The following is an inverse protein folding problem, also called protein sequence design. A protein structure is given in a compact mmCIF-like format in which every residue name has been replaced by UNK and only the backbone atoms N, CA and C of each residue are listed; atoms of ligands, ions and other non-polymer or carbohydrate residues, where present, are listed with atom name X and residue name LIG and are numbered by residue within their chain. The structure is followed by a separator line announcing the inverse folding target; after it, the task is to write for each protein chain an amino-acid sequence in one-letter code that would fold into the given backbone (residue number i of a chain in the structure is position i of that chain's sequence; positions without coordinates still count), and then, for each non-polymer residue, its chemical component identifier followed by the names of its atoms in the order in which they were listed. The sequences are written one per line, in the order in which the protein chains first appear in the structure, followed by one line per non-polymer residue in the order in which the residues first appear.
data_IF_102086591706
#
_entry.id   IF_102086591706
#
_cell.length_a   1.000
_cell.length_b   1.000
_cell.length_c   1.000
_cell.angle_alpha   90.00
_cell.angle_beta   90.00
_cell.angle_gamma   90.00
#
_symmetry.space_group_name_H-M   'P 1'
#
loop_
_entity.id
_entity.type
_entity.pdbx_description
1 polymer ?
#
# COMPACT_ATOMS: atom_id res chain seq x y z
N UNK A 1 0.41 -23.28 -27.45
CA UNK A 1 0.41 -21.54 -26.18
C UNK A 1 0.73 -22.41 -25.24
N UNK A 2 1.67 -21.51 -24.65
CA UNK A 2 2.32 -21.73 -23.04
C UNK A 2 0.89 -21.47 -22.31
N UNK A 3 0.38 -22.01 -21.21
CA UNK A 3 -0.17 -21.77 -20.48
C UNK A 3 0.81 -21.45 -19.08
N UNK A 4 2.03 -20.99 -19.16
CA UNK A 4 2.27 -20.17 -17.86
C UNK A 4 1.57 -18.86 -17.32
N UNK A 5 1.13 -18.99 -16.49
CA UNK A 5 0.78 -17.72 -15.58
C UNK A 5 1.57 -16.93 -15.56
N UNK A 6 2.13 -16.11 -16.45
CA UNK A 6 3.38 -15.16 -16.56
C UNK A 6 2.25 -13.94 -16.00
N UNK A 7 0.79 -13.90 -16.17
CA UNK A 7 0.46 -12.91 -16.19
C UNK A 7 0.57 -12.40 -14.41
N UNK A 8 0.44 -13.08 -13.29
CA UNK A 8 0.84 -13.01 -12.11
C UNK A 8 1.98 -12.71 -11.45
N UNK A 9 3.47 -12.55 -12.52
CA UNK A 9 4.55 -12.71 -11.89
C UNK A 9 5.02 -11.50 -12.55
N UNK A 10 5.94 -10.50 -11.79
CA UNK A 10 6.54 -9.47 -12.57
C UNK A 10 6.77 -8.20 -11.40
N UNK A 11 7.40 -6.87 -11.51
CA UNK A 11 7.75 -5.51 -11.12
C UNK A 11 6.17 -5.02 -11.31
N UNK A 12 5.85 -4.12 -10.22
CA UNK A 12 4.85 -2.68 -10.47
C UNK A 12 5.13 -1.65 -10.47
N UNK A 13 4.43 -1.00 -11.77
CA UNK A 13 4.27 0.73 -11.28
C UNK A 13 3.65 0.82 -9.83
N UNK A 14 4.47 1.95 -9.14
CA UNK A 14 3.12 2.35 -7.77
C UNK A 14 3.00 3.85 -8.38
N UNK A 15 1.69 4.25 -8.35
CA UNK A 15 1.07 5.54 -8.24
C UNK A 15 0.80 5.81 -6.79
N UNK A 16 1.12 6.67 -6.55
CA UNK A 16 0.58 7.61 -4.85
C UNK A 16 -0.25 8.98 -5.35
N UNK A 17 -1.32 9.13 -5.19
CA UNK A 17 -1.54 10.41 -5.38
C UNK A 17 -1.35 10.53 -7.16
N UNK A 18 -2.00 10.03 -8.05
CA UNK A 18 -1.25 9.93 -9.56
C UNK A 18 0.68 10.23 -9.18
N UNK A 19 1.12 10.56 -8.44
CA UNK A 19 2.45 10.38 -8.51
C UNK A 19 3.22 9.19 -8.54
N UNK A 20 4.00 8.77 -9.70
CA UNK A 20 4.74 7.44 -9.48
C UNK A 20 5.93 7.28 -8.65
N UNK A 21 5.69 6.38 -7.75
CA UNK A 21 7.26 6.45 -6.89
C UNK A 21 8.15 6.03 -7.35
N UNK A 22 8.81 5.02 -8.62
CA UNK A 22 9.76 5.00 -9.37
C UNK A 22 10.15 3.55 -8.83
N UNK A 23 11.37 3.69 -8.70
CA UNK A 23 11.80 2.03 -8.46
C UNK A 23 11.90 1.24 -6.91
N UNK A 24 11.77 0.02 -7.10
CA UNK A 24 11.53 -0.24 -5.59
C UNK A 24 12.79 -1.72 -5.93
N UNK A 25 12.94 -2.22 -4.51
CA UNK A 25 13.88 -3.82 -4.22
C UNK A 25 14.07 -4.14 -2.90
N UNK A 26 13.06 -5.37 -3.69
CA UNK A 26 12.55 -6.66 -2.65
C UNK A 26 11.37 -6.54 -3.18
N UNK A 27 10.95 -6.27 -3.75
CA UNK A 27 9.54 -6.84 -4.10
C UNK A 27 8.34 -5.50 -3.15
N UNK A 28 7.03 -5.73 -3.82
CA UNK A 28 6.05 -5.16 -3.67
C UNK A 28 4.89 -6.52 -3.14
N UNK A 29 4.50 -6.01 -1.52
CA UNK A 29 3.59 -7.34 -0.94
C UNK A 29 2.21 -6.39 -0.39
N UNK A 30 1.49 -6.82 -1.21
CA UNK A 30 -0.24 -6.70 -0.59
C UNK A 30 -0.69 -7.88 0.12
N UNK A 31 -0.89 -7.28 1.23
CA UNK A 31 -1.38 -8.13 2.39
C UNK A 31 -3.16 -8.14 2.56
N UNK A 32 -3.79 -8.88 2.80
CA UNK A 32 -5.34 -8.58 3.31
C UNK A 32 -5.93 -9.50 4.08
N UNK A 33 -6.02 -9.25 5.32
CA UNK A 33 -6.62 -10.26 6.58
C UNK A 33 -7.80 -9.75 6.76
N UNK A 34 -8.72 -11.43 7.30
CA UNK A 34 -10.22 -10.75 7.70
C UNK A 34 -9.64 -10.99 9.24
N UNK A 35 -10.32 -10.68 10.00
CA UNK A 35 -10.22 -10.85 11.34
C UNK A 35 -11.73 -11.12 11.79
N UNK A 36 -11.76 -12.73 12.16
CA UNK A 36 -13.29 -13.06 12.91
C UNK A 36 -13.18 -13.07 14.14
N UNK A 37 -14.39 -13.90 14.48
CA UNK A 37 -15.10 -14.38 15.48
C UNK A 37 -15.11 -15.65 15.45
N UNK A 38 -15.00 -16.98 16.32
CA UNK A 38 -16.11 -17.65 16.56
C UNK A 38 -16.73 -18.15 17.62
N UNK A 39 -18.59 -18.49 17.22
CA UNK A 39 -19.03 -18.56 18.12
C UNK A 39 -19.24 -19.83 18.36
N UNK A 40 -19.31 -20.11 19.65
CA UNK A 40 -19.32 -21.70 19.85
C UNK A 40 -20.54 -21.73 21.32
N UNK A 41 -21.60 -22.75 21.19
CA UNK A 41 -22.32 -22.62 22.58
C UNK A 41 -21.87 -23.72 23.33
N UNK A 42 -22.26 -23.41 24.29
CA UNK A 42 -21.71 -24.55 25.37
C UNK A 42 -22.16 -26.11 25.54
N UNK A 43 -23.40 -26.01 24.82
CA UNK A 43 -24.08 -27.59 24.62
C UNK A 43 -23.33 -27.92 23.22
N UNK A 44 -22.68 -27.47 22.67
CA UNK A 44 -22.01 -28.27 21.36
C UNK A 44 -20.63 -28.39 21.74
N UNK A 45 -20.50 -28.15 23.14
CA UNK A 45 -18.58 -27.34 23.33
C UNK A 45 -17.49 -26.99 22.61
N UNK A 46 -16.34 -27.53 22.34
CA UNK A 46 -15.53 -26.38 21.59
C UNK A 46 -15.82 -26.31 20.19
N UNK A 47 -16.76 -27.17 19.74
CA UNK A 47 -17.11 -27.26 18.03
C UNK A 47 -17.80 -25.77 17.82
N UNK A 48 -17.09 -25.49 16.82
CA UNK A 48 -17.29 -24.05 16.31
C UNK A 48 -18.71 -24.15 15.16
N UNK A 49 -19.67 -23.53 15.72
CA UNK A 49 -20.74 -23.51 14.88
C UNK A 49 -20.54 -22.39 13.72
N UNK A 50 -20.10 -21.04 13.95
CA UNK A 50 -20.11 -20.13 13.35
C UNK A 50 -19.50 -18.71 13.32
N UNK A 51 -18.99 -18.11 12.40
CA UNK A 51 -17.82 -17.66 12.21
C UNK A 51 -18.75 -15.81 12.01
N UNK A 52 -18.30 -14.75 13.15
CA UNK A 52 -18.58 -13.71 12.22
C UNK A 52 -17.06 -12.95 12.24
N UNK A 53 -17.46 -11.70 11.18
CA UNK A 53 -15.94 -10.92 10.91
C UNK A 53 -16.23 -9.33 11.19
N UNK A 54 -15.16 -9.56 12.61
CA UNK A 54 -15.46 -8.44 13.04
C UNK A 54 -14.20 -7.27 12.68
N UNK A 55 -13.99 -7.17 10.89
CA UNK A 55 -13.11 -6.44 10.64
C UNK A 55 -12.11 -7.07 9.89
N UNK A 56 -11.55 -6.08 8.99
CA UNK A 56 -10.38 -6.61 7.52
C UNK A 56 -9.49 -5.50 7.76
N UNK A 57 -8.16 -5.85 7.52
CA UNK A 57 -6.76 -4.73 7.89
C UNK A 57 -6.09 -5.24 6.32
N UNK A 58 -6.26 -4.40 5.36
CA UNK A 58 -5.13 -4.62 4.19
C UNK A 58 -4.09 -3.17 4.13
N UNK A 59 -3.09 -4.18 3.49
CA UNK A 59 -1.58 -3.29 3.60
C UNK A 59 -0.70 -3.58 2.60
N UNK A 60 0.15 -2.86 2.09
CA UNK A 60 1.01 -2.78 1.04
C UNK A 60 2.10 -2.48 1.26
N UNK A 61 3.54 -3.34 1.84
CA UNK A 61 4.56 -3.11 1.77
C UNK A 61 5.49 -2.27 0.28
N UNK A 62 6.24 -1.52 0.87
CA UNK A 62 6.81 -1.00 -0.41
C UNK A 62 8.17 -0.28 -0.29
N UNK A 63 9.06 -1.24 -0.74
CA UNK A 63 10.58 -0.70 -0.72
C UNK A 63 11.32 -0.54 -1.45
N UNK A 64 10.92 1.40 -1.25
CA UNK A 64 11.47 2.64 -2.60
C UNK A 64 12.83 2.20 -2.57
N UNK A 65 13.85 2.66 -3.58
CA UNK A 65 15.11 3.03 -3.71
C UNK A 65 15.28 4.32 -4.44
N UNK A 66 14.26 5.15 -4.82
CA UNK A 66 14.14 6.49 -5.20
C UNK A 66 14.13 7.40 -3.96
N UNK A 67 14.79 8.69 -3.85
CA UNK A 67 15.19 9.16 -2.93
C UNK A 67 14.97 10.92 -3.30
N UNK A 68 14.37 10.92 -4.34
CA UNK A 68 13.40 12.50 -4.87
C UNK A 68 12.51 13.39 -3.50
N UNK A 69 13.37 14.06 -3.12
CA UNK A 69 12.64 14.68 -2.02
C UNK A 69 10.94 14.72 -2.37
N UNK A 70 10.79 15.33 -3.60
CA UNK A 70 9.51 15.77 -3.69
C UNK A 70 8.71 14.20 -3.81
N UNK A 71 8.77 13.14 -4.28
CA UNK A 71 7.81 11.72 -4.19
C UNK A 71 7.75 11.78 -2.37
N UNK A 72 8.81 11.85 -1.45
CA UNK A 72 9.11 11.54 -0.56
C UNK A 72 8.06 12.15 0.40
N UNK A 73 7.64 13.09 0.44
CA UNK A 73 7.54 14.25 1.15
C UNK A 73 5.75 14.07 1.38
N UNK A 74 4.84 13.28 0.46
CA UNK A 74 4.21 13.14 1.09
C UNK A 74 4.18 11.77 1.62
N UNK A 75 4.81 11.01 1.76
CA UNK A 75 5.13 9.86 2.36
C UNK A 75 5.61 9.77 3.25
N UNK A 76 6.23 10.98 4.18
CA UNK A 76 6.84 11.33 5.58
C UNK A 76 6.01 12.08 6.31
N UNK A 77 5.31 11.71 7.14
CA UNK A 77 4.38 12.60 8.31
C UNK A 77 5.27 13.69 8.96
N UNK A 78 4.33 14.81 8.04
CA UNK A 78 4.92 16.11 8.86
C UNK A 78 6.62 16.39 8.06
N UNK A 79 6.62 15.76 6.82
CA UNK A 79 7.79 16.33 5.82
C UNK A 79 7.17 17.82 5.38
N UNK A 80 7.90 18.47 5.02
CA UNK A 80 8.12 19.75 4.07
C UNK A 80 9.19 19.70 3.19
N UNK A 81 9.00 20.39 2.11
CA UNK A 81 9.82 20.06 1.33
C UNK A 81 10.11 21.74 0.61
N UNK A 82 11.45 22.14 0.64
CA UNK A 82 11.62 23.83 0.56
C UNK A 82 12.86 23.82 -0.41
N UNK A 83 13.32 24.71 -0.55
CA UNK A 83 14.49 24.99 -1.58
C UNK A 83 16.08 24.67 -1.39
N UNK A 84 16.14 24.47 0.06
CA UNK A 84 17.10 24.07 0.70
C UNK A 84 17.05 22.61 1.08
N UNK A 85 16.34 21.87 0.89
CA UNK A 85 16.15 20.28 1.40
C UNK A 85 14.53 20.11 2.05
N UNK A 86 14.51 18.86 2.69
CA UNK A 86 13.34 18.50 3.73
C UNK A 86 13.49 18.81 4.83
N UNK A 87 13.08 19.14 5.41
CA UNK A 87 12.40 19.30 6.93
C UNK A 87 11.54 18.47 7.66
N UNK A 88 11.28 17.58 8.68
CA UNK A 88 10.70 16.37 9.05
C UNK A 88 10.42 17.49 10.48
N UNK A 89 8.85 17.68 11.08
CA UNK A 89 8.60 17.90 11.91
C UNK A 89 8.08 16.84 13.24
N UNK A 90 8.23 17.15 14.30
CA UNK A 90 7.31 16.27 14.94
C UNK A 90 5.89 16.05 15.14
N UNK A 91 5.37 15.61 14.22
CA UNK A 91 3.61 15.36 13.65
C UNK A 91 2.75 14.59 15.23
N UNK A 92 2.39 15.03 16.07
CA UNK A 92 1.91 14.51 17.20
C UNK A 92 -0.17 14.88 16.95
N UNK A 93 -0.72 13.74 17.13
CA UNK A 93 -2.27 13.92 16.37
C UNK A 93 -2.65 14.22 14.82
N UNK A 94 -1.47 14.09 13.77
CA UNK A 94 -2.00 13.99 12.53
C UNK A 94 -2.88 12.57 12.45
N UNK A 95 -3.57 12.63 12.03
CA UNK A 95 -4.64 11.67 11.56
C UNK A 95 -4.17 11.12 10.18
N UNK A 96 -3.90 10.00 9.72
CA UNK A 96 -3.71 9.03 8.88
C UNK A 96 -4.46 9.24 7.74
N UNK A 97 -6.38 9.36 7.76
CA UNK A 97 -7.32 9.70 7.14
C UNK A 97 -6.82 11.01 6.46
N UNK A 98 -6.45 12.28 6.91
CA UNK A 98 -6.25 13.31 6.51
C UNK A 98 -5.00 13.36 5.70
N UNK A 99 -3.94 12.40 5.41
CA UNK A 99 -2.96 12.58 4.53
C UNK A 99 -2.98 10.67 3.98
N UNK A 100 -4.12 10.08 3.90
CA UNK A 100 -4.30 9.09 3.40
C UNK A 100 -4.87 9.66 1.28
N UNK A 101 -4.21 8.77 0.97
CA UNK A 101 -4.47 9.17 -0.70
C UNK A 101 -4.54 7.41 -1.33
N UNK A 102 -5.04 8.04 -2.96
CA UNK A 102 -5.20 6.93 -3.47
C UNK A 102 -4.00 5.75 -4.08
N UNK A 103 -3.50 4.80 -3.90
CA UNK A 103 -2.51 3.96 -4.20
C UNK A 103 -2.67 2.73 -5.11
N UNK A 104 -2.45 3.28 -6.18
CA UNK A 104 -2.60 2.24 -7.72
C UNK A 104 -1.40 1.63 -7.83
N UNK A 105 -1.30 0.02 -7.88
CA UNK A 105 0.11 -0.69 -8.49
C UNK A 105 -1.12 -1.07 -10.03
N UNK A 106 0.18 -0.89 -10.53
CA UNK A 106 0.11 -1.90 -11.70
C UNK A 106 0.75 -2.57 -12.63
N UNK A 107 0.72 -4.06 -13.07
CA UNK A 107 1.68 -5.29 -13.23
C UNK A 107 2.37 -4.47 -14.30
N UNK A 108 4.10 -4.59 -14.77
CA UNK A 108 4.45 -4.46 -15.49
C UNK A 108 4.59 -5.32 -16.55
N UNK A 109 4.89 -5.24 -17.97
CA UNK A 109 4.58 -5.99 -19.02
C UNK A 109 5.78 -5.33 -20.02
N UNK A 110 6.88 -6.33 -20.35
CA UNK A 110 7.57 -5.86 -21.17
C UNK A 110 8.15 -4.52 -20.93
N UNK A 111 8.18 -4.15 -20.05
CA UNK A 111 9.01 -2.67 -19.24
C UNK A 111 8.11 -1.57 -19.34
N UNK A 112 6.55 -1.91 -19.47
CA UNK A 112 5.36 -0.87 -19.33
C UNK A 112 4.51 -1.03 -18.73
N UNK A 113 3.41 -0.57 -18.26
CA UNK A 113 2.50 -0.62 -17.38
C UNK A 113 2.03 -1.39 -18.03
N UNK A 114 0.66 -2.29 -17.88
CA UNK A 114 -0.44 -3.50 -18.35
C UNK A 114 -1.14 -1.83 -18.44
N UNK A 115 -1.44 -2.12 -19.91
CA UNK A 115 -3.45 -1.82 -19.88
C UNK A 115 -4.31 -2.41 -19.63
N UNK A 116 -4.12 -4.17 -18.69
CA UNK A 116 -5.36 -4.71 -18.61
C UNK A 116 -5.84 -3.98 -17.20
N UNK A 117 -6.92 -3.75 -16.77
CA UNK A 117 -8.04 -3.03 -16.06
C UNK A 117 -7.61 -4.15 -14.79
N UNK A 118 -7.48 -5.72 -15.31
CA UNK A 118 -7.69 -6.58 -14.26
C UNK A 118 -5.97 -6.84 -13.68
N UNK A 119 -5.03 -6.34 -14.04
CA UNK A 119 -3.98 -6.26 -13.68
C UNK A 119 -3.67 -4.64 -12.99
N UNK A 120 -4.66 -4.31 -12.21
CA UNK A 120 -4.07 -3.35 -11.65
C UNK A 120 -5.08 -3.39 -10.57
N UNK A 121 -4.39 -2.69 -8.60
CA UNK A 121 -4.71 -2.97 -7.63
C UNK A 121 -5.05 -1.68 -7.15
N UNK A 122 -5.84 -1.24 -7.03
CA UNK A 122 -6.08 -0.10 -6.35
C UNK A 122 -6.60 -0.26 -4.78
N UNK A 123 -5.83 0.71 -4.13
CA UNK A 123 -6.26 0.89 -2.56
C UNK A 123 -6.88 2.49 -2.46
N UNK A 124 -8.18 2.70 -2.07
CA UNK A 124 -9.08 3.67 -2.45
C UNK A 124 -8.21 4.97 -1.14
N UNK A 125 -8.23 4.98 0.04
CA UNK A 125 -7.45 5.55 0.88
C UNK A 125 -6.14 4.43 1.56
N UNK A 126 -4.47 4.84 1.21
CA UNK A 126 -3.87 4.36 1.65
C UNK A 126 -3.15 5.54 2.25
N UNK A 127 -3.13 5.27 3.76
CA UNK A 127 -2.34 6.10 4.97
C UNK A 127 -0.80 5.53 4.58
N UNK A 128 0.40 6.43 4.31
CA UNK A 128 1.56 6.00 4.16
C UNK A 128 2.05 5.95 5.50
N UNK A 129 2.81 5.00 6.15
CA UNK A 129 3.95 4.78 6.92
C UNK A 129 5.50 4.69 6.90
N UNK A 130 6.28 5.74 6.88
CA UNK A 130 7.11 5.69 6.39
C UNK A 130 8.70 5.09 7.64
N UNK A 131 9.53 3.97 6.76
CA UNK A 131 10.47 3.37 8.27
C UNK A 131 11.68 4.18 7.38
N UNK A 132 12.18 5.43 7.79
CA UNK A 132 13.95 4.99 7.62
C UNK A 132 14.76 4.80 8.16
N UNK A 133 15.58 3.89 7.45
CA UNK A 133 16.74 3.01 7.72
C UNK A 133 17.53 3.22 6.99
N UNK A 134 19.24 4.46 6.64
CA UNK A 134 19.48 4.43 6.26
C UNK A 134 20.85 4.44 6.50
N UNK A 135 21.85 3.12 6.13
CA UNK A 135 23.19 2.74 6.16
C UNK A 135 24.22 4.70 5.49
N UNK A 136 25.29 5.26 5.71
CA UNK A 136 26.10 6.17 4.70
C UNK A 136 27.10 5.28 4.62
N UNK A 137 27.65 4.03 3.90
CA UNK A 137 28.46 3.11 3.79
C UNK A 137 28.39 2.87 2.22
N UNK A 138 29.61 2.30 1.53
CA UNK A 138 29.84 2.16 0.39
C UNK A 138 29.05 0.18 -0.07
N UNK A 139 28.47 0.05 0.94
CA UNK A 139 27.95 -1.62 1.02
C UNK A 139 27.15 -1.78 0.35
N UNK A 140 26.05 -0.75 0.02
CA UNK A 140 24.72 -1.22 0.13
C UNK A 140 23.32 0.02 -0.21
N UNK A 141 22.49 0.00 -1.40
CA UNK A 141 21.83 0.60 -1.61
C UNK A 141 20.84 1.45 -0.54
N UNK A 142 20.37 2.52 -0.51
CA UNK A 142 19.27 2.85 0.53
C UNK A 142 18.23 2.46 0.30
N UNK A 143 17.06 2.35 1.01
CA UNK A 143 16.01 1.63 0.72
C UNK A 143 15.01 2.24 2.02
N UNK A 144 14.01 2.88 1.30
CA UNK A 144 13.46 3.17 2.20
C UNK A 144 12.32 2.20 2.24
N UNK A 145 11.31 1.98 4.12
CA UNK A 145 10.50 1.19 3.27
C UNK A 145 8.80 1.45 3.64
N UNK A 146 8.55 1.93 2.62
CA UNK A 146 6.71 2.57 3.11
C UNK A 146 6.26 1.32 3.43
N UNK A 147 5.19 1.71 3.98
CA UNK A 147 3.67 0.72 4.73
C UNK A 147 2.66 1.33 4.46
N UNK A 148 2.18 1.06 3.25
CA UNK A 148 0.23 1.88 3.21
C UNK A 148 -0.77 0.77 3.60
N UNK A 149 -1.29 1.67 4.54
CA UNK A 149 -2.40 0.83 5.34
C UNK A 149 -3.77 1.57 4.48
N UNK A 150 -4.62 0.61 4.23
CA UNK A 150 -5.79 0.53 3.79
C UNK A 150 -6.65 0.90 4.61
N UNK A 151 -7.20 2.05 4.62
CA UNK A 151 -8.88 2.64 5.20
C UNK A 151 -9.89 2.39 4.48
N UNK A 152 -10.69 2.50 4.95
CA UNK A 152 -12.14 2.36 4.11
C UNK A 152 -13.01 3.93 3.54
N UNK A 153 -12.94 3.88 2.59
CA UNK A 153 -13.19 5.10 1.23
C UNK A 153 -14.57 5.79 1.93
N UNK A 154 -14.64 6.91 1.88
CA UNK A 154 -16.09 7.29 2.45
C UNK A 154 -16.30 8.28 1.51
N UNK A 155 -16.02 8.64 0.16
CA UNK A 155 -16.45 9.31 -1.44
C UNK A 155 -17.65 8.50 -1.56
N UNK A 156 -18.58 9.09 -2.17
CA UNK A 156 -19.94 8.82 -2.82
C UNK A 156 -19.61 7.46 -3.65
N UNK A 157 -20.54 6.24 -3.78
CA UNK A 157 -20.21 5.33 -4.87
C UNK A 157 -18.91 4.53 -3.93
N UNK A 158 -17.71 4.79 -2.74
CA UNK A 158 -16.91 3.23 -2.40
C UNK A 158 -17.29 4.06 -0.77
N UNK A 159 -18.25 4.21 -0.47
CA UNK A 159 -18.45 4.02 1.34
C UNK A 159 -17.85 2.65 1.72
N UNK A 160 -17.18 2.33 2.24
CA UNK A 160 -16.48 1.06 2.81
C UNK A 160 -15.67 0.32 2.28
N UNK A 161 -15.76 0.53 1.33
CA UNK A 161 -14.34 -0.10 0.28
C UNK A 161 -13.26 -0.17 0.44
N UNK A 162 -12.35 -0.67 0.49
CA UNK A 162 -10.80 -0.34 0.97
C UNK A 162 -10.14 -0.43 -0.14
N UNK A 163 -10.52 -1.55 -0.99
CA UNK A 163 -9.36 -1.89 -2.47
C UNK A 163 -10.35 -2.71 -3.45
N UNK A 164 -10.16 -2.59 -4.42
CA UNK A 164 -10.47 -3.46 -5.64
C UNK A 164 -9.07 -3.96 -6.47
N UNK A 165 -9.58 -4.90 -7.04
CA UNK A 165 -8.51 -5.25 -8.50
C UNK A 165 -9.23 -4.89 -9.72
N UNK A 166 -8.94 -4.12 -10.71
CA UNK A 166 -9.60 -3.86 -11.67
C UNK A 166 -8.98 -2.58 -12.19
N UNK A 167 -10.01 -1.76 -12.57
CA UNK A 167 -9.87 -0.13 -13.29
C UNK A 167 -9.69 0.69 -12.25
N UNK A 168 -8.55 1.56 -12.55
CA UNK A 168 -8.54 2.19 -11.31
C UNK A 168 -8.85 3.61 -11.15
N UNK A 169 -10.00 3.49 -11.88
CA UNK A 169 -10.92 5.48 -12.26
C UNK A 169 -12.17 5.36 -11.06
#
# INVERSE_FOLDING_TARGET
MSNFPLEETGPCQIKFDDIDLGYTKGGVKFKDEVKKTEITYDQTGETIQDTVTKGRAASVDVPLTNSQLAQIEGLIAGAVVDVDGMVVSSSTGLRGRSVAKKLVLTIMEDGVPSIDPKKTLVLFKADPTSKIDWGFDNSGQRITLVTFVGLPDDASGNVGKMWRIGNPA
#
